data_IF_300822275858
#
_entry.id   IF_300822275858
#
_cell.length_a   1.000
_cell.length_b   1.000
_cell.length_c   1.000
_cell.angle_alpha   90.00
_cell.angle_beta   90.00
_cell.angle_gamma   90.00
#
_symmetry.space_group_name_H-M   'P 1'
#
loop_
_entity.id
_entity.type
_entity.pdbx_description
1 polymer ?
#
# COMPACT_ATOMS: atom_id res chain seq x y z
N UNK A 1 9.99 -6.31 26.90
CA UNK A 1 9.39 -5.06 26.00
C UNK A 1 9.86 -6.01 24.35
N UNK A 2 9.18 -5.30 24.00
CA UNK A 2 9.10 -5.88 22.51
C UNK A 2 9.94 -4.73 21.32
N UNK A 3 10.74 -5.00 21.19
CA UNK A 3 12.26 -4.35 21.00
C UNK A 3 12.26 -4.24 18.71
N UNK A 4 11.16 -5.28 18.02
CA UNK A 4 11.59 -5.44 16.96
C UNK A 4 9.67 -6.19 15.99
N UNK A 5 9.71 -5.82 15.08
CA UNK A 5 8.09 -6.18 14.29
C UNK A 5 8.71 -7.09 13.32
N UNK A 6 10.28 -7.54 12.92
CA UNK A 6 10.06 -7.47 11.79
C UNK A 6 11.01 -9.15 11.54
N UNK A 7 10.76 -10.28 12.65
CA UNK A 7 11.58 -11.22 13.27
C UNK A 7 10.92 -12.28 12.15
N UNK A 8 9.71 -12.06 12.01
CA UNK A 8 8.78 -13.17 10.54
C UNK A 8 8.84 -12.78 9.54
N UNK A 9 9.24 -11.50 9.25
CA UNK A 9 9.46 -11.34 7.97
C UNK A 9 10.29 -11.52 7.06
N UNK A 10 10.11 -13.17 6.29
CA UNK A 10 10.74 -13.78 5.53
C UNK A 10 11.02 -12.91 3.98
N UNK A 11 12.47 -12.31 3.87
CA UNK A 11 12.97 -11.31 2.36
C UNK A 11 13.00 -12.25 1.67
N UNK A 12 12.73 -13.27 1.37
CA UNK A 12 13.07 -14.04 0.02
C UNK A 12 11.15 -14.33 -0.10
N UNK A 13 10.41 -14.41 0.48
CA UNK A 13 8.78 -14.19 0.37
C UNK A 13 7.83 -13.17 0.63
N UNK A 14 8.48 -12.18 1.11
CA UNK A 14 7.63 -11.12 1.78
C UNK A 14 7.93 -10.09 0.69
N UNK A 15 7.09 -9.07 0.43
CA UNK A 15 7.76 -7.62 -0.49
C UNK A 15 7.18 -6.79 0.62
N UNK A 16 7.97 -5.49 0.56
CA UNK A 16 7.79 -4.60 1.96
C UNK A 16 8.20 -3.29 0.76
N UNK A 17 7.21 -2.34 0.78
CA UNK A 17 7.70 -1.23 0.12
C UNK A 17 7.81 -0.17 1.28
N UNK A 18 8.70 1.02 0.89
CA UNK A 18 8.28 2.66 1.88
C UNK A 18 8.79 3.99 0.94
N UNK A 19 8.10 4.81 1.51
CA UNK A 19 7.93 5.70 0.98
C UNK A 19 7.80 6.72 1.88
N UNK A 20 8.28 8.20 1.48
CA UNK A 20 8.75 9.71 2.56
C UNK A 20 7.91 10.87 1.67
N UNK A 21 7.31 11.98 2.13
CA UNK A 21 7.76 13.05 1.47
C UNK A 21 8.93 13.87 2.23
N UNK A 22 9.34 15.25 1.65
CA UNK A 22 9.88 15.26 2.22
C UNK A 22 9.42 16.18 3.65
N UNK A 23 8.42 16.53 4.06
CA UNK A 23 8.01 16.58 5.34
C UNK A 23 7.48 15.60 6.59
N UNK A 24 7.76 14.06 5.93
CA UNK A 24 7.52 13.20 6.66
C UNK A 24 6.54 12.97 6.92
N UNK A 25 5.34 13.01 6.26
CA UNK A 25 3.74 13.01 6.35
C UNK A 25 3.09 12.67 5.07
N UNK A 26 2.48 11.18 4.96
CA UNK A 26 1.95 10.93 3.75
C UNK A 26 0.70 12.02 3.27
N UNK A 27 0.31 11.75 2.07
CA UNK A 27 -0.97 12.79 1.52
C UNK A 27 -1.64 11.79 0.46
N UNK A 28 -2.48 12.70 -0.16
CA UNK A 28 -3.22 11.81 -0.92
C UNK A 28 -2.49 11.34 -1.97
N UNK A 29 -1.78 12.37 -2.46
CA UNK A 29 -1.19 11.25 -4.13
C UNK A 29 0.31 10.64 -3.58
N UNK A 30 0.29 10.36 -2.86
CA UNK A 30 0.86 8.95 -2.22
C UNK A 30 0.55 8.42 -2.12
N UNK A 31 -0.66 8.23 -1.35
CA UNK A 31 -1.49 7.22 -1.10
C UNK A 31 -2.45 6.66 -2.78
N UNK A 32 -2.64 7.44 -3.36
CA UNK A 32 -2.83 7.17 -4.85
C UNK A 32 -1.66 6.76 -6.02
N UNK A 33 -0.43 7.37 -5.90
CA UNK A 33 0.84 6.40 -5.97
C UNK A 33 1.02 5.23 -5.77
N UNK A 34 1.04 5.03 -4.52
CA UNK A 34 0.70 3.69 -4.06
C UNK A 34 0.07 3.26 -4.05
N UNK A 35 -1.41 3.24 -4.57
CA UNK A 35 -2.73 2.08 -4.80
C UNK A 35 -2.35 1.62 -6.23
N UNK A 36 -1.50 2.77 -7.19
CA UNK A 36 -1.42 2.38 -8.90
C UNK A 36 -0.09 1.63 -9.00
N UNK A 37 0.97 2.02 -8.16
CA UNK A 37 2.15 1.53 -8.59
C UNK A 37 2.87 0.37 -7.46
N UNK A 38 2.22 0.19 -6.56
CA UNK A 38 2.16 -0.68 -5.67
C UNK A 38 1.62 -1.83 -5.83
N UNK A 39 0.31 -1.55 -5.26
CA UNK A 39 -0.81 -2.53 -4.95
C UNK A 39 -1.65 -3.21 -6.50
N UNK A 40 -1.47 -1.78 -7.20
CA UNK A 40 -2.24 -3.25 -8.79
C UNK A 40 -0.89 -3.75 -9.42
N UNK A 41 -0.19 -2.67 -9.50
CA UNK A 41 1.36 -3.46 -10.07
C UNK A 41 1.44 -4.83 -9.77
N UNK A 42 1.65 -4.64 -8.09
CA UNK A 42 1.96 -6.17 -7.69
C UNK A 42 0.95 -7.94 -7.73
N UNK A 43 -0.73 -6.72 -8.10
CA UNK A 43 -1.77 -7.78 -7.96
C UNK A 43 -2.46 -8.13 -9.11
N UNK A 44 -2.37 -7.13 -9.81
CA UNK A 44 -3.35 -7.15 -11.08
C UNK A 44 -3.12 -8.92 -12.43
N UNK A 45 -1.88 -8.83 -12.70
CA UNK A 45 -1.23 -9.98 -13.32
C UNK A 45 -1.63 -11.07 -12.51
N UNK A 46 -1.38 -11.44 -11.32
CA UNK A 46 -1.48 -12.78 -10.31
C UNK A 46 -3.03 -13.17 -10.43
N UNK A 47 -3.91 -11.52 -10.18
CA UNK A 47 -6.10 -11.69 -10.49
C UNK A 47 -6.25 -12.38 -10.89
N UNK A 48 -5.76 -11.66 -12.48
CA UNK A 48 -6.11 -12.19 -14.00
C UNK A 48 -7.68 -11.27 -14.08
N UNK A 49 -8.16 -10.47 -13.91
CA UNK A 49 -9.07 -9.82 -13.47
C UNK A 49 -10.11 -9.98 -12.52
N UNK A 50 -10.04 -10.99 -11.71
CA UNK A 50 -10.19 -11.31 -10.51
C UNK A 50 -10.80 -9.99 -9.32
N UNK A 51 -11.18 -10.36 -8.59
CA UNK A 51 -11.55 -9.31 -7.22
C UNK A 51 -10.31 -9.81 -6.66
N UNK A 52 -10.02 -8.49 -5.92
CA UNK A 52 -8.51 -8.33 -5.09
C UNK A 52 -8.75 -7.44 -3.83
N UNK A 53 -8.10 -8.10 -2.51
CA UNK A 53 -8.71 -7.35 -1.26
C UNK A 53 -7.49 -6.97 -0.98
N UNK A 54 -8.06 -5.59 -0.41
CA UNK A 54 -7.04 -4.02 -0.04
C UNK A 54 -7.05 -4.07 1.67
N UNK A 55 -6.27 -3.93 2.29
CA UNK A 55 -6.27 -3.51 3.38
C UNK A 55 -5.55 -2.68 4.01
N UNK A 56 -6.39 -1.50 3.85
CA UNK A 56 -5.86 0.06 4.59
C UNK A 56 -6.23 0.79 6.24
N UNK A 57 -5.61 1.58 6.80
CA UNK A 57 -6.00 2.28 8.00
C UNK A 57 -6.68 3.41 7.30
N UNK A 58 -7.74 3.85 8.90
CA UNK A 58 -8.41 5.43 8.78
C UNK A 58 -7.94 6.20 8.39
N UNK A 59 -6.60 6.27 7.59
CA UNK A 59 -6.23 8.00 7.27
C UNK A 59 -6.61 8.21 6.15
N UNK A 60 -6.63 9.83 6.25
CA UNK A 60 -7.82 10.43 5.14
C UNK A 60 -7.02 10.69 3.90
N UNK A 61 -5.89 10.36 3.57
CA UNK A 61 -4.63 10.08 2.44
C UNK A 61 -5.52 8.96 2.02
N UNK A 62 -5.94 7.87 2.50
CA UNK A 62 -6.70 6.86 2.19
C UNK A 62 -7.79 6.73 1.62
N UNK A 63 -8.74 7.69 1.48
CA UNK A 63 -10.33 7.95 1.49
C UNK A 63 -10.52 9.45 0.92
N UNK A 64 -9.98 9.54 0.24
CA UNK A 64 -10.44 10.49 -1.00
C UNK A 64 -11.56 9.92 -2.39
N UNK A 65 -11.71 10.73 -2.99
CA UNK A 65 -12.73 10.25 -4.35
C UNK A 65 -11.60 9.67 -5.50
N UNK A 66 -10.72 10.30 -5.08
CA UNK A 66 -9.56 9.31 -6.49
C UNK A 66 -9.39 7.74 -6.21
N UNK A 67 -8.75 8.21 -4.77
CA UNK A 67 -8.71 6.66 -4.02
C UNK A 67 -9.96 5.90 -4.41
N UNK A 68 -11.03 5.82 -4.16
CA UNK A 68 -12.20 5.47 -4.17
C UNK A 68 -12.76 5.10 -5.84
N UNK A 69 -12.82 6.06 -6.24
CA UNK A 69 -13.00 5.57 -7.94
C UNK A 69 -11.66 4.90 -8.65
N UNK A 70 -10.75 4.33 -8.47
CA UNK A 70 -9.60 3.64 -8.75
C UNK A 70 -9.70 1.90 -8.43
N UNK A 71 -10.40 2.07 -7.30
CA UNK A 71 -11.02 0.78 -6.26
C UNK A 71 -12.04 0.10 -6.85
#
# INVERSE_FOLDING_TARGET
VQDSWVEEVDANRHQAYFAATKNGWTNDKLGNDWLVHVFDKATSARARRRWRLLFVHNHGSHLNLKFVQFC
#
